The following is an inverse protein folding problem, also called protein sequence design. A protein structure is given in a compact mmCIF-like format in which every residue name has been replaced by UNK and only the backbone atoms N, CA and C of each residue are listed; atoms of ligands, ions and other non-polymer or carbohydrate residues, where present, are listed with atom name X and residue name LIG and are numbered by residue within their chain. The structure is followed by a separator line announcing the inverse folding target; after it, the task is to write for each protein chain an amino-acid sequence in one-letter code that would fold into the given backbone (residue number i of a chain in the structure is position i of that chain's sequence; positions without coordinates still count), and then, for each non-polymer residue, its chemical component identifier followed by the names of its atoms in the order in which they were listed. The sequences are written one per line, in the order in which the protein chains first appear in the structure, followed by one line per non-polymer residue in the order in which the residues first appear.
data_IF_476670966308
#
_entry.id   IF_476670966308
#
_cell.length_a   1.000
_cell.length_b   1.000
_cell.length_c   1.000
_cell.angle_alpha   90.00
_cell.angle_beta   90.00
_cell.angle_gamma   90.00
#
_symmetry.space_group_name_H-M   'P 1'
#
loop_
_entity.id
_entity.type
_entity.pdbx_description
1 polymer ?
#
# COMPACT_ATOMS: atom_id res chain seq x y z
N UNK A 1 -16.44 -5.67 21.66
CA UNK A 1 -15.19 -5.58 22.10
C UNK A 1 -14.27 -5.47 20.54
N UNK A 2 -13.74 -4.21 19.86
CA UNK A 2 -13.24 -4.13 18.64
C UNK A 2 -11.95 -4.85 18.63
N UNK A 3 -11.35 -5.87 17.82
CA UNK A 3 -10.29 -6.84 17.84
C UNK A 3 -9.39 -5.45 16.51
N UNK A 4 -8.93 -4.87 16.95
CA UNK A 4 -7.94 -3.94 16.56
C UNK A 4 -6.64 -4.76 15.98
N UNK A 5 -6.98 -5.35 14.63
CA UNK A 5 -5.65 -6.42 13.72
C UNK A 5 -4.67 -5.14 14.14
N UNK A 6 -3.77 -5.71 14.08
CA UNK A 6 -2.05 -4.76 13.98
C UNK A 6 -1.18 -5.88 12.72
N UNK A 7 -1.40 -4.90 11.57
CA UNK A 7 -0.28 -5.98 10.74
C UNK A 7 0.94 -5.44 10.26
N UNK A 8 1.98 -6.03 10.13
CA UNK A 8 3.52 -5.50 9.60
C UNK A 8 3.54 -5.41 7.93
N UNK A 9 2.60 -5.35 7.67
CA UNK A 9 1.87 -5.49 6.21
C UNK A 9 0.59 -4.57 6.05
N UNK A 10 0.54 -3.62 5.16
CA UNK A 10 -1.00 -3.12 4.56
C UNK A 10 -2.18 -4.47 3.79
N UNK A 11 -3.37 -4.53 4.45
CA UNK A 11 -4.03 -5.05 3.93
C UNK A 11 -4.58 -4.96 2.45
N UNK A 12 -4.89 -6.05 1.68
CA UNK A 12 -5.37 -5.45 0.34
C UNK A 12 -6.34 -4.02 0.32
N UNK A 13 -7.21 -4.42 1.38
CA UNK A 13 -7.96 -2.85 0.98
C UNK A 13 -7.61 -1.76 1.14
N UNK A 14 -6.21 -1.82 1.85
CA UNK A 14 -6.08 -0.51 1.94
C UNK A 14 -4.56 -0.23 0.50
N UNK A 15 -4.43 -1.50 0.45
CA UNK A 15 -3.74 -1.10 -1.22
C UNK A 15 -4.35 -0.71 -2.38
N UNK A 16 -5.50 -1.52 -2.11
CA UNK A 16 -6.09 -0.75 -3.51
C UNK A 16 -6.56 0.37 -3.74
N UNK A 17 -7.16 1.40 -2.22
CA UNK A 17 -7.04 2.69 -2.36
C UNK A 17 -5.81 3.31 -2.21
N UNK A 18 -4.75 2.72 -2.06
CA UNK A 18 -3.07 3.93 -1.60
C UNK A 18 -3.05 4.10 -3.48
N UNK A 19 -2.64 5.42 -2.62
CA UNK A 19 -1.93 5.84 -4.39
C UNK A 19 -0.43 5.36 -4.86
N UNK A 20 -0.46 4.35 -4.54
CA UNK A 20 0.77 3.37 -4.84
C UNK A 20 0.65 2.68 -5.69
N UNK A 21 -1.17 1.62 -5.76
CA UNK A 21 -1.61 1.22 -7.20
C UNK A 21 -2.15 1.65 -8.23
N UNK A 22 -1.25 1.75 -8.95
CA UNK A 22 -1.57 2.22 -10.13
C UNK A 22 -2.18 1.19 -11.65
N UNK A 23 -2.26 0.01 -11.03
CA UNK A 23 -3.00 -1.39 -11.55
C UNK A 23 -1.34 -1.64 -12.04
N UNK A 24 -0.29 -1.76 -11.94
CA UNK A 24 1.11 -2.60 -11.95
C UNK A 24 1.88 -1.84 -10.59
N UNK A 25 3.30 -2.85 -10.92
CA UNK A 25 4.17 -2.87 -10.19
C UNK A 25 5.10 -1.65 -10.39
N UNK A 26 4.79 -0.17 -9.57
CA UNK A 26 5.69 0.84 -10.32
C UNK A 26 6.58 0.68 -9.63
N UNK A 27 7.69 1.35 -9.46
CA UNK A 27 9.09 2.06 -8.78
C UNK A 27 8.53 2.36 -7.53
N UNK A 28 7.49 3.47 -7.63
CA UNK A 28 7.30 4.16 -6.42
C UNK A 28 6.39 3.07 -5.43
N UNK A 29 6.00 1.53 -5.85
CA UNK A 29 5.64 0.87 -5.03
C UNK A 29 6.69 -0.47 -4.32
N UNK A 30 7.57 -0.30 -5.21
CA UNK A 30 8.57 -1.19 -5.24
C UNK A 30 9.53 -0.45 -3.70
N UNK A 31 9.82 0.83 -4.25
CA UNK A 31 10.63 1.92 -2.88
C UNK A 31 9.81 1.65 -1.61
N UNK A 32 9.00 1.65 -1.52
CA UNK A 32 8.07 1.86 -0.04
C UNK A 32 7.69 0.09 0.10
N UNK A 33 8.04 -1.12 -0.80
CA UNK A 33 8.32 -2.13 -0.18
C UNK A 33 9.43 -2.57 0.45
N UNK A 34 10.31 -2.59 -0.21
CA UNK A 34 11.40 -2.11 0.49
C UNK A 34 12.39 -1.28 1.72
N UNK A 35 11.77 0.04 1.60
CA UNK A 35 11.85 0.64 3.01
C UNK A 35 11.31 -0.05 4.04
N UNK A 36 9.96 -0.79 3.50
CA UNK A 36 9.16 -1.15 5.05
C UNK A 36 9.75 -2.22 5.30
N UNK A 37 10.37 -3.87 4.25
CA UNK A 37 11.38 -4.63 4.42
C UNK A 37 12.84 -4.08 5.12
N UNK A 38 13.15 -2.38 5.42
CA UNK A 38 14.35 -2.56 6.11
C UNK A 38 13.84 -1.85 7.56
N UNK A 39 12.58 -1.65 8.11
CA UNK A 39 11.81 -1.25 8.60
C UNK A 39 11.72 -2.20 9.56
N UNK A 40 11.74 -3.61 9.15
CA UNK A 40 10.75 -4.75 10.01
C UNK A 40 11.99 -5.12 10.61
N UNK A 41 13.45 -5.59 10.43
CA UNK A 41 14.12 -6.29 11.12
C UNK A 41 15.06 -5.86 12.12
N UNK A 42 14.75 -4.16 11.79
CA UNK A 42 15.59 -3.46 13.04
C UNK A 42 14.83 -2.92 13.93
N UNK A 43 15.53 -3.02 15.48
CA UNK A 43 15.30 -2.52 16.27
C UNK A 43 14.30 -1.39 16.42
N UNK A 44 13.91 -0.60 16.06
CA UNK A 44 13.67 0.64 15.52
C UNK A 44 12.10 0.94 16.03
N UNK A 45 11.93 2.06 16.62
CA UNK A 45 10.77 2.42 16.92
C UNK A 45 9.67 2.02 15.95
N UNK A 46 9.83 2.20 14.66
CA UNK A 46 9.50 2.14 13.62
C UNK A 46 9.01 1.06 12.91
N UNK A 47 9.49 -0.32 13.86
CA UNK A 47 8.99 -1.55 13.45
C UNK A 47 7.25 -1.78 14.25
N UNK A 48 6.66 -0.78 14.73
CA UNK A 48 5.30 -0.49 15.07
C UNK A 48 4.52 -1.23 13.85
N UNK A 49 3.88 -2.24 14.78
CA UNK A 49 2.61 -2.76 13.86
C UNK A 49 1.88 -1.91 14.13
N UNK A 50 1.22 -1.58 12.61
CA UNK A 50 0.15 -0.59 12.20
C UNK A 50 -0.64 -1.38 12.22
N UNK A 51 -2.25 -0.24 13.06
CA UNK A 51 -3.49 -0.92 12.45
C UNK A 51 -4.15 -0.12 11.18
N UNK A 52 -4.99 -0.55 10.87
CA UNK A 52 -5.24 0.03 9.60
C UNK A 52 -5.24 1.65 9.31
N UNK A 53 -6.03 2.07 10.59
CA UNK A 53 -6.44 3.61 10.56
C UNK A 53 -4.81 4.48 10.75
N UNK A 54 -3.69 3.69 10.82
CA UNK A 54 -2.64 3.97 11.14
C UNK A 54 -1.79 3.63 9.75
N UNK A 55 -2.15 3.17 9.28
CA UNK A 55 -1.86 2.81 7.24
C UNK A 55 -2.09 3.85 6.31
N UNK A 56 -3.11 4.33 6.70
CA UNK A 56 -3.86 5.42 6.31
C UNK A 56 -2.95 7.05 5.68
N UNK A 57 -2.76 7.33 6.73
CA UNK A 57 -1.89 8.59 6.73
C UNK A 57 -0.54 8.25 6.38
N UNK A 58 0.38 7.17 6.33
CA UNK A 58 1.11 6.51 5.67
C UNK A 58 1.49 6.25 4.34
N UNK A 59 0.02 5.98 3.99
CA UNK A 59 0.02 5.84 2.18
C UNK A 59 0.42 7.53 1.28
N UNK A 60 1.04 7.45 0.29
CA UNK A 60 0.60 8.34 -0.72
C UNK A 60 -0.54 8.49 -1.39
N UNK A 61 -1.46 9.35 -0.83
CA UNK A 61 -2.59 9.72 -1.27
C UNK A 61 -2.49 10.63 -2.61
N UNK A 62 -2.71 10.00 -3.86
CA UNK A 62 -2.91 10.46 -4.94
C UNK A 62 -4.09 10.24 -5.53
N UNK A 63 -4.97 10.83 -5.58
CA UNK A 63 -6.12 11.11 -6.01
C UNK A 63 -6.61 10.33 -7.64
N UNK A 64 -5.39 10.94 -8.18
CA UNK A 64 -5.46 10.65 -9.28
C UNK A 64 -5.45 8.84 -10.03
N UNK A 65 -4.58 8.98 -8.85
CA UNK A 65 -3.82 7.41 -8.94
C UNK A 65 -4.66 5.84 -9.02
N UNK A 66 -6.35 6.24 -8.45
CA UNK A 66 -7.79 5.88 -8.60
C UNK A 66 -8.00 5.41 -9.81
N UNK A 67 -7.52 6.73 -10.55
CA UNK A 67 -8.22 6.38 -12.03
C UNK A 67 -7.68 5.75 -13.21
N UNK A 68 -5.94 6.36 -12.53
CA UNK A 68 -5.02 5.25 -13.40
C UNK A 68 -4.78 4.35 -13.39
N UNK A 69 -5.16 3.46 -11.75
CA UNK A 69 -5.52 1.96 -11.40
C UNK A 69 -6.65 1.24 -12.19
N UNK A 70 -7.45 2.14 -12.25
CA UNK A 70 -9.23 1.86 -13.06
C UNK A 70 -8.76 1.40 -14.20
N UNK A 71 -7.85 2.07 -15.15
CA UNK A 71 -7.88 2.63 -16.37
C UNK A 71 -6.63 1.50 -16.68
N UNK A 72 -5.36 0.91 -16.08
CA UNK A 72 -4.55 -0.01 -15.92
C UNK A 72 -5.92 -1.43 -16.21
N UNK A 73 -6.18 -1.44 -15.21
CA UNK A 73 -6.87 -3.08 -14.87
C UNK A 73 -7.61 -3.46 -15.96
N UNK A 74 -8.47 -2.45 -16.53
CA UNK A 74 -9.51 -2.08 -17.95
C UNK A 74 -8.47 -2.85 -19.12
N UNK A 75 -7.26 -1.39 -19.30
CA UNK A 75 -6.60 -2.33 -20.59
C UNK A 75 -5.53 -3.48 -20.20
N UNK A 76 -5.71 -3.64 -19.04
CA UNK A 76 -4.99 -5.22 -18.73
C UNK A 76 -6.05 -6.27 -19.24
N UNK A 77 -7.36 -5.89 -19.12
CA UNK A 77 -8.22 -7.01 -19.27
C UNK A 77 -8.39 -6.89 -20.97
N UNK A 78 -8.19 -5.68 -21.55
CA UNK A 78 -8.43 -5.83 -23.45
C UNK A 78 -7.21 -6.27 -24.42
N UNK A 79 -6.08 -6.07 -23.42
CA UNK A 79 -4.71 -6.52 -24.43
C UNK A 79 -3.98 -7.61 -24.04
N UNK A 80 -4.20 -8.85 -22.79
CA UNK A 80 -3.81 -9.90 -22.05
C UNK A 80 -5.12 -10.80 -21.58
#
# INVERSE_FOLDING_TARGET
MQTSFRSWWLRPAAWKVCGLNCGYWSRDAEQWFQTRLEHIPSSTPSGTIYTNNKWRPKLKFNKDVAYLSANNDRLATEYL
#
